data_IF_147774271111
#
_entry.id   IF_147774271111
#
_cell.length_a   1.000
_cell.length_b   1.000
_cell.length_c   1.000
_cell.angle_alpha   90.00
_cell.angle_beta   90.00
_cell.angle_gamma   90.00
#
_symmetry.space_group_name_H-M   'P 1'
#
loop_
_entity.id
_entity.type
_entity.pdbx_description
1 polymer ?
#
# COMPACT_ATOMS: atom_id res chain seq x y z
N UNK A 1 -1.05 -21.17 -12.27
CA UNK A 1 -1.27 -20.34 -11.01
C UNK A 1 -0.32 -19.55 -11.12
N UNK A 2 -0.67 -18.35 -11.87
CA UNK A 2 -0.09 -17.07 -12.07
C UNK A 2 1.34 -16.88 -10.69
N UNK A 3 2.14 -16.55 -11.02
CA UNK A 3 2.98 -16.31 -9.73
C UNK A 3 2.79 -15.19 -9.26
N UNK A 4 3.10 -14.33 -7.98
CA UNK A 4 2.96 -13.79 -7.49
C UNK A 4 1.28 -12.60 -7.37
N UNK A 5 0.08 -12.95 -7.98
CA UNK A 5 -0.85 -12.69 -7.64
C UNK A 5 -1.05 -12.19 -6.20
N UNK A 6 -0.93 -13.28 -5.10
CA UNK A 6 -1.10 -12.73 -3.50
C UNK A 6 -0.69 -11.19 -3.20
N UNK A 7 0.71 -11.00 -3.50
CA UNK A 7 1.55 -10.42 -3.73
C UNK A 7 0.83 -8.80 -3.91
N UNK A 8 0.27 -9.23 -5.44
CA UNK A 8 -0.57 -8.13 -6.46
C UNK A 8 -1.52 -7.40 -5.36
N UNK A 9 -2.18 -8.09 -5.36
CA UNK A 9 -4.06 -8.06 -4.48
C UNK A 9 -3.38 -7.17 -2.88
N UNK A 10 -1.66 -7.94 -2.16
CA UNK A 10 -1.74 -7.01 -0.87
C UNK A 10 -1.43 -5.90 -1.13
N UNK A 11 -0.30 -5.62 -2.01
CA UNK A 11 -0.07 -4.05 -2.59
C UNK A 11 -1.41 -3.22 -2.82
N UNK A 12 -2.39 -3.88 -3.54
CA UNK A 12 -3.63 -3.09 -3.97
C UNK A 12 -4.39 -2.76 -2.17
N UNK A 13 -4.45 -4.21 -1.38
CA UNK A 13 -4.99 -3.86 -0.24
C UNK A 13 -4.53 -2.76 0.47
N UNK A 14 -2.77 -2.49 0.93
CA UNK A 14 -2.84 -1.85 1.51
C UNK A 14 -2.04 -0.65 0.91
N UNK A 15 -2.37 -0.52 -0.35
CA UNK A 15 -2.33 1.02 -0.80
C UNK A 15 -3.25 1.44 -1.06
N UNK A 16 -4.78 0.89 -1.21
CA UNK A 16 -5.77 1.24 -1.03
C UNK A 16 -6.74 1.67 0.53
N UNK A 17 -5.99 0.95 1.93
CA UNK A 17 -6.28 1.15 3.21
C UNK A 17 -5.55 2.25 3.51
N UNK A 18 -3.88 2.31 2.84
CA UNK A 18 -3.62 3.68 3.31
C UNK A 18 -3.96 5.00 2.66
N UNK A 19 -4.78 4.90 1.34
CA UNK A 19 -5.30 6.44 0.73
C UNK A 19 -6.69 6.30 1.15
N UNK A 20 -7.54 5.54 1.75
CA UNK A 20 -8.52 5.79 2.41
C UNK A 20 -8.43 6.02 3.82
N UNK A 21 -7.67 6.01 4.76
CA UNK A 21 -6.85 6.21 5.95
C UNK A 21 -6.40 7.75 6.35
N UNK A 22 -5.63 8.17 4.78
CA UNK A 22 -5.62 9.76 4.83
C UNK A 22 -6.61 10.35 4.36
N UNK A 23 -7.58 9.65 3.30
CA UNK A 23 -8.47 10.70 3.03
C UNK A 23 -9.43 10.93 4.31
N UNK A 24 -9.52 9.62 5.41
CA UNK A 24 -10.65 10.00 6.86
C UNK A 24 -9.54 11.00 7.47
N UNK A 25 -8.10 10.81 7.69
CA UNK A 25 -7.41 11.91 8.53
C UNK A 25 -7.87 13.30 8.05
N UNK A 26 -7.51 13.77 6.48
CA UNK A 26 -8.16 15.07 5.92
C UNK A 26 -9.08 15.01 6.75
N UNK A 27 -10.32 14.37 6.60
CA UNK A 27 -11.89 14.67 6.85
C UNK A 27 -11.87 15.16 8.20
N UNK A 28 -11.18 14.39 9.29
CA UNK A 28 -11.00 14.63 11.21
C UNK A 28 -10.59 15.82 11.00
N UNK A 29 -9.43 16.43 10.37
CA UNK A 29 -8.59 17.74 10.55
C UNK A 29 -9.59 19.04 10.21
N UNK A 30 -10.59 18.74 9.15
CA UNK A 30 -11.37 19.59 8.44
C UNK A 30 -12.46 20.03 9.67
N UNK A 31 -13.08 18.58 10.52
CA UNK A 31 -13.47 19.01 11.13
C UNK A 31 -13.23 19.39 12.90
N UNK A 32 -11.81 19.38 13.16
CA UNK A 32 -10.99 20.48 14.16
C UNK A 32 -10.78 18.81 14.81
N UNK A 33 -10.85 18.06 14.55
CA UNK A 33 -10.73 16.57 15.07
C UNK A 33 -9.38 16.12 14.45
N UNK A 34 -8.00 16.59 15.54
CA UNK A 34 -6.92 16.71 15.33
C UNK A 34 -6.71 15.29 15.78
N UNK A 35 -6.68 15.03 16.87
CA UNK A 35 -6.53 13.31 17.63
C UNK A 35 -6.83 12.59 16.63
N UNK A 36 -8.34 12.22 16.17
CA UNK A 36 -8.57 11.41 14.83
C UNK A 36 -8.02 11.42 13.87
N UNK A 37 -7.35 12.77 12.88
CA UNK A 37 -6.82 13.07 12.59
C UNK A 37 -5.51 12.31 12.38
N UNK A 38 -5.05 12.41 13.69
CA UNK A 38 -3.49 12.20 13.60
C UNK A 38 -3.01 10.60 13.78
N UNK A 39 -4.63 10.19 14.35
CA UNK A 39 -4.54 8.14 14.06
C UNK A 39 -4.89 7.59 13.00
N UNK A 40 -5.45 8.32 12.37
CA UNK A 40 -5.40 7.96 10.98
C UNK A 40 -4.31 8.04 9.54
N UNK A 41 -3.89 9.41 10.18
CA UNK A 41 -3.12 9.16 9.59
C UNK A 41 -1.61 8.52 10.11
N UNK A 42 -1.69 7.78 10.88
CA UNK A 42 -0.17 6.62 11.39
C UNK A 42 -1.20 5.39 10.79
N UNK A 43 -2.61 5.13 10.83
CA UNK A 43 -3.17 3.79 10.11
C UNK A 43 -2.68 3.91 9.05
N UNK A 44 -2.61 5.37 8.00
CA UNK A 44 -2.41 5.30 6.78
C UNK A 44 -0.55 4.73 6.56
N UNK A 45 0.19 5.30 7.39
CA UNK A 45 1.32 5.18 7.74
C UNK A 45 1.99 4.01 7.58
N UNK A 46 1.24 2.84 8.51
CA UNK A 46 1.27 1.52 8.96
C UNK A 46 0.83 0.85 7.88
N UNK A 47 -0.09 1.04 7.42
CA UNK A 47 -0.58 0.48 5.34
C UNK A 47 0.47 0.86 4.52
N UNK A 48 1.29 2.00 4.34
CA UNK A 48 1.85 2.13 3.36
C UNK A 48 3.12 1.39 3.46
N UNK A 49 3.47 1.35 4.93
CA UNK A 49 4.97 0.73 5.31
C UNK A 49 4.46 -0.66 4.70
N UNK A 50 3.81 -1.65 4.78
CA UNK A 50 3.17 -2.78 4.49
C UNK A 50 3.33 -3.12 3.07
N UNK A 51 2.79 -2.13 2.20
CA UNK A 51 2.52 -2.36 0.77
C UNK A 51 4.42 -2.05 0.26
N UNK A 52 5.09 -0.99 0.88
CA UNK A 52 6.52 -0.78 0.57
C UNK A 52 7.25 -1.81 0.62
N UNK A 53 6.81 -2.68 1.44
CA UNK A 53 8.03 -3.62 2.13
C UNK A 53 7.83 -4.84 1.12
N UNK A 54 6.38 -5.24 0.67
CA UNK A 54 6.23 -6.26 -0.61
C UNK A 54 6.62 -5.61 -2.05
N UNK A 55 6.66 -4.26 -2.20
CA UNK A 55 7.15 -3.59 -3.26
C UNK A 55 8.91 -3.47 -3.51
N UNK A 56 9.29 -3.51 -2.12
CA UNK A 56 10.93 -3.95 -1.85
C UNK A 56 11.54 -5.25 -2.14
N UNK A 57 10.56 -6.68 -2.06
CA UNK A 57 10.81 -7.69 -2.10
C UNK A 57 10.75 -7.67 -3.25
N UNK A 58 10.10 -7.37 -4.04
CA UNK A 58 9.77 -7.49 -5.72
C UNK A 58 10.73 -7.11 -6.63
N UNK A 59 11.01 -5.63 -5.89
CA UNK A 59 12.56 -5.26 -6.44
C UNK A 59 13.92 -5.99 -6.62
N UNK A 60 13.72 -6.49 -5.24
CA UNK A 60 15.31 -7.09 -4.74
C UNK A 60 15.34 -8.53 -5.33
N UNK A 61 13.81 -9.20 -5.60
CA UNK A 61 13.86 -10.82 -6.75
C UNK A 61 14.52 -10.45 -8.08
N UNK A 62 13.93 -9.25 -8.51
CA UNK A 62 14.33 -8.78 -9.86
C UNK A 62 15.30 -8.77 -10.14
N UNK A 63 16.31 -7.56 -9.06
CA UNK A 63 17.96 -7.74 -9.35
C UNK A 63 18.73 -8.90 -8.91
N UNK A 64 18.40 -9.72 -8.23
CA UNK A 64 18.76 -11.41 -8.19
C UNK A 64 18.17 -12.02 -8.73
N UNK A 65 17.71 -12.01 -10.41
CA UNK A 65 17.33 -12.44 -11.64
C UNK A 65 16.06 -13.17 -11.43
N UNK A 66 15.22 -13.35 -10.64
CA UNK A 66 14.00 -13.39 -10.66
C UNK A 66 12.68 -12.71 -10.75
N UNK A 67 12.68 -12.33 -12.07
CA UNK A 67 12.00 -11.00 -12.56
C UNK A 67 10.61 -11.64 -12.53
N UNK A 68 9.74 -10.00 -12.15
CA UNK A 68 8.03 -10.32 -11.79
C UNK A 68 6.99 -10.30 -13.09
N UNK A 69 6.58 -11.35 -13.42
CA UNK A 69 5.99 -10.86 -14.53
C UNK A 69 4.90 -9.82 -14.41
N UNK A 70 5.25 -9.01 -15.56
CA UNK A 70 3.99 -8.42 -15.93
C UNK A 70 2.88 -8.00 -16.37
N UNK A 71 1.78 -7.77 -15.47
CA UNK A 71 0.56 -7.95 -15.99
C UNK A 71 -0.34 -6.33 -15.67
N UNK A 72 -0.91 -6.10 -16.40
CA UNK A 72 -2.31 -5.28 -15.98
C UNK A 72 -2.59 -4.67 -14.46
N UNK A 73 -2.44 -5.63 -13.40
CA UNK A 73 -3.23 -5.91 -11.92
C UNK A 73 -1.58 -5.22 -11.54
N UNK A 74 -0.36 -5.78 -11.98
CA UNK A 74 1.06 -5.48 -11.55
C UNK A 74 1.03 -4.00 -11.67
N UNK A 75 0.37 -4.00 -12.93
CA UNK A 75 1.28 -2.12 -13.43
C UNK A 75 -0.13 -0.98 -12.23
N UNK A 76 -1.02 -2.07 -12.10
CA UNK A 76 -2.28 -1.43 -11.64
C UNK A 76 -1.97 -1.08 -9.99
N UNK A 77 -1.60 -1.92 -9.15
CA UNK A 77 -1.31 -2.09 -8.02
C UNK A 77 -0.14 -1.14 -7.29
#
# INVERSE_FOLDING_TARGET
>A
MVKNETEIFTLILHGGNGRSAAMEAIQAAKKQDMDLARKKLKEANDSLNEAHHIQTTLIQSEIGGNPTEISLLMIHA
#
